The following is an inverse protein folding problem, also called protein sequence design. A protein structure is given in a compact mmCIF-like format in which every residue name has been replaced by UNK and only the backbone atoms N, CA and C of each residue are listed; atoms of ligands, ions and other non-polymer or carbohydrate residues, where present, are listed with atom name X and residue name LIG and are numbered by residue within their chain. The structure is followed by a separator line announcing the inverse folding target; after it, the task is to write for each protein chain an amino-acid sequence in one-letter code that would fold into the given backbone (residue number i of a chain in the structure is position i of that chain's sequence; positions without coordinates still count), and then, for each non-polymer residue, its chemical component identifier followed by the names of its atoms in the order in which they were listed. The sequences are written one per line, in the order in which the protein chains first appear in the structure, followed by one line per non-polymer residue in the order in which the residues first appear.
data_IF_204041933526
#
_entry.id   IF_204041933526
#
_cell.length_a   1.000
_cell.length_b   1.000
_cell.length_c   1.000
_cell.angle_alpha   90.00
_cell.angle_beta   90.00
_cell.angle_gamma   90.00
#
_symmetry.space_group_name_H-M   'P 1'
#
loop_
_entity.id
_entity.type
_entity.pdbx_description
1 polymer ?
#
# COMPACT_ATOMS: atom_id res chain seq x y z
N UNK A 1 58.96 -58.33 -80.23
CA UNK A 1 58.91 -58.24 -78.83
C UNK A 1 57.48 -57.71 -78.66
N UNK A 2 57.00 -58.15 -77.57
CA UNK A 2 55.60 -56.87 -77.53
C UNK A 2 55.96 -55.79 -77.11
N UNK A 3 55.35 -54.49 -77.30
CA UNK A 3 55.67 -52.98 -76.76
C UNK A 3 55.44 -52.91 -75.58
N UNK A 4 54.49 -53.91 -75.09
CA UNK A 4 54.55 -53.62 -73.45
C UNK A 4 54.71 -55.00 -72.72
N UNK A 5 54.89 -54.33 -71.23
CA UNK A 5 55.04 -55.72 -70.37
C UNK A 5 54.58 -55.37 -69.36
N UNK A 6 53.84 -57.15 -68.67
CA UNK A 6 52.49 -56.83 -67.75
C UNK A 6 53.17 -57.98 -66.71
N UNK A 7 53.51 -56.55 -65.57
CA UNK A 7 53.87 -57.47 -64.00
C UNK A 7 52.87 -58.48 -63.45
N UNK A 8 53.35 -59.41 -62.90
CA UNK A 8 52.82 -60.36 -62.16
C UNK A 8 51.88 -59.90 -60.93
N UNK A 9 50.62 -60.70 -61.69
CA UNK A 9 49.66 -59.96 -60.34
C UNK A 9 49.49 -59.98 -59.43
N UNK A 10 49.23 -58.68 -58.43
CA UNK A 10 49.47 -58.82 -56.55
C UNK A 10 47.58 -58.92 -56.44
N UNK A 11 47.67 -59.97 -55.79
CA UNK A 11 46.26 -60.77 -55.12
C UNK A 11 46.20 -59.27 -53.57
N UNK A 12 45.15 -58.13 -54.26
CA UNK A 12 44.35 -57.49 -52.92
C UNK A 12 43.67 -58.44 -51.69
N UNK A 13 44.00 -59.19 -51.02
CA UNK A 13 42.58 -60.09 -50.26
C UNK A 13 41.65 -58.87 -49.82
N UNK A 14 40.63 -58.22 -50.22
CA UNK A 14 39.84 -57.92 -49.60
C UNK A 14 38.14 -58.82 -49.97
N UNK A 15 37.36 -58.59 -49.56
CA UNK A 15 35.72 -59.70 -49.42
C UNK A 15 35.71 -59.77 -50.63
N UNK A 16 35.52 -58.95 -51.56
CA UNK A 16 35.22 -58.91 -52.96
C UNK A 16 36.37 -59.14 -54.24
N UNK A 17 37.33 -59.96 -53.75
CA UNK A 17 38.26 -59.83 -55.00
C UNK A 17 38.16 -59.19 -55.96
N UNK A 18 39.71 -58.51 -56.04
CA UNK A 18 40.12 -57.40 -56.43
C UNK A 18 41.62 -57.70 -56.56
N UNK A 19 42.26 -57.65 -58.06
CA UNK A 19 43.56 -57.78 -57.84
C UNK A 19 44.40 -56.43 -58.58
N UNK A 20 45.82 -56.44 -58.02
CA UNK A 20 46.40 -55.42 -59.17
C UNK A 20 47.54 -55.41 -59.99
N UNK A 21 47.61 -55.16 -61.00
CA UNK A 21 48.67 -55.35 -61.94
C UNK A 21 49.23 -53.97 -62.92
N UNK A 22 50.63 -54.35 -62.64
CA UNK A 22 51.28 -53.13 -63.43
C UNK A 22 51.64 -53.75 -65.01
N UNK A 23 51.72 -52.64 -65.59
CA UNK A 23 51.47 -52.36 -67.47
C UNK A 23 52.46 -50.97 -67.59
N UNK A 24 53.46 -51.72 -68.13
CA UNK A 24 54.85 -50.60 -68.95
C UNK A 24 54.97 -50.74 -70.08
N UNK A 25 55.01 -49.89 -70.61
CA UNK A 25 55.42 -49.21 -72.04
C UNK A 25 57.17 -49.64 -72.34
N UNK A 26 57.67 -50.81 -73.05
CA UNK A 26 58.92 -50.97 -73.15
C UNK A 26 59.40 -49.69 -74.40
N UNK A 27 58.49 -49.70 -75.51
CA UNK A 27 58.97 -49.39 -76.85
C UNK A 27 59.59 -47.55 -76.36
N UNK A 28 60.29 -46.94 -77.43
CA UNK A 28 60.90 -45.59 -77.10
C UNK A 28 60.09 -44.77 -78.03
N UNK A 29 58.40 -44.87 -78.19
CA UNK A 29 57.58 -43.98 -78.44
C UNK A 29 56.41 -44.39 -78.21
N UNK A 30 55.58 -43.26 -77.73
CA UNK A 30 53.87 -43.40 -77.25
C UNK A 30 53.65 -44.36 -77.72
N UNK A 31 52.82 -45.29 -77.27
CA UNK A 31 51.52 -46.20 -77.91
C UNK A 31 50.27 -46.61 -77.11
N UNK A 32 49.39 -46.41 -77.81
CA UNK A 32 47.98 -46.58 -77.03
C UNK A 32 47.93 -47.97 -77.31
N UNK A 33 47.86 -48.62 -75.88
CA UNK A 33 47.44 -49.74 -75.23
C UNK A 33 45.92 -50.10 -74.74
N UNK A 34 45.27 -50.82 -75.60
CA UNK A 34 43.54 -51.54 -74.79
C UNK A 34 44.08 -52.84 -74.73
N UNK A 35 43.48 -52.67 -73.24
CA UNK A 35 43.45 -53.84 -72.21
C UNK A 35 42.29 -54.75 -72.52
N UNK A 36 42.24 -56.03 -72.42
CA UNK A 36 41.15 -57.16 -72.40
C UNK A 36 41.71 -57.97 -71.75
N UNK A 37 40.49 -58.56 -71.35
CA UNK A 37 40.30 -60.14 -70.44
C UNK A 37 39.95 -61.06 -71.62
N UNK A 38 41.07 -61.98 -71.48
CA UNK A 38 40.59 -63.20 -71.65
C UNK A 38 40.47 -64.19 -70.93
N UNK A 39 39.38 -65.16 -70.93
CA UNK A 39 39.16 -66.16 -70.43
C UNK A 39 38.39 -67.14 -71.07
N UNK A 40 38.81 -68.52 -70.45
CA UNK A 40 38.48 -69.91 -71.20
C UNK A 40 37.10 -70.08 -71.22
N UNK A 41 36.35 -69.01 -70.83
CA UNK A 41 34.90 -69.34 -70.92
C UNK A 41 34.46 -67.73 -71.61
N UNK A 42 34.08 -67.27 -72.70
CA UNK A 42 33.50 -66.61 -73.12
C UNK A 42 32.79 -65.20 -72.27
N UNK A 43 31.70 -66.42 -71.84
CA UNK A 43 30.51 -65.83 -71.00
C UNK A 43 31.14 -64.91 -69.70
N UNK A 44 32.37 -65.06 -69.07
CA UNK A 44 32.52 -64.78 -67.92
C UNK A 44 33.80 -64.28 -67.90
N UNK A 45 34.08 -63.28 -69.07
CA UNK A 45 35.47 -62.60 -69.54
C UNK A 45 34.62 -61.02 -69.14
N UNK A 46 33.05 -60.75 -69.33
CA UNK A 46 32.61 -59.82 -69.29
C UNK A 46 32.46 -59.68 -67.35
N UNK A 47 32.92 -60.28 -66.56
CA UNK A 47 32.80 -60.38 -65.69
C UNK A 47 33.79 -59.78 -64.66
N UNK A 48 35.00 -59.47 -65.36
CA UNK A 48 35.97 -58.91 -64.94
C UNK A 48 36.33 -57.27 -65.21
N UNK A 49 35.71 -56.10 -64.47
CA UNK A 49 36.05 -54.82 -64.82
C UNK A 49 37.63 -54.28 -64.53
N UNK A 50 37.64 -53.39 -65.69
CA UNK A 50 39.45 -52.80 -65.73
C UNK A 50 39.16 -51.39 -65.40
N UNK A 51 39.92 -51.07 -64.00
CA UNK A 51 39.55 -49.64 -63.65
C UNK A 51 41.02 -49.12 -63.77
N UNK A 52 41.53 -48.10 -63.77
CA UNK A 52 40.79 -46.94 -64.18
C UNK A 52 40.69 -46.51 -65.46
N UNK A 53 40.82 -47.67 -66.35
CA UNK A 53 41.08 -47.19 -68.19
C UNK A 53 41.37 -48.70 -68.87
N UNK A 54 40.34 -48.70 -69.62
CA UNK A 54 40.66 -50.01 -70.65
C UNK A 54 41.28 -49.54 -71.40
N UNK A 55 41.67 -48.39 -72.29
CA UNK A 55 42.72 -47.60 -73.21
C UNK A 55 43.46 -46.68 -72.89
N UNK A 56 44.26 -46.59 -73.13
CA UNK A 56 45.24 -44.98 -72.98
C UNK A 56 46.19 -45.27 -73.61
N UNK A 57 47.07 -44.30 -74.10
CA UNK A 57 48.48 -44.06 -74.87
C UNK A 57 49.45 -43.70 -73.64
N UNK A 58 50.57 -44.28 -73.76
CA UNK A 58 51.72 -44.88 -72.42
C UNK A 58 52.61 -44.20 -72.64
N UNK A 59 53.09 -43.47 -72.43
CA UNK A 59 54.43 -42.85 -72.87
C UNK A 59 55.93 -43.99 -72.48
N UNK A 60 56.69 -43.48 -73.50
CA UNK A 60 58.20 -44.13 -72.88
C UNK A 60 58.53 -44.41 -71.88
N UNK A 61 58.69 -45.78 -71.37
CA UNK A 61 58.83 -46.25 -70.01
C UNK A 61 57.99 -45.93 -68.69
N UNK A 62 56.77 -45.47 -68.93
CA UNK A 62 55.84 -44.92 -68.44
C UNK A 62 55.16 -46.58 -67.57
N UNK A 63 54.98 -46.65 -66.21
CA UNK A 63 54.44 -47.98 -65.84
C UNK A 63 52.63 -47.28 -65.21
N UNK A 64 51.76 -47.73 -65.43
CA UNK A 64 50.43 -47.75 -64.84
C UNK A 64 49.77 -48.76 -63.93
N UNK A 65 49.32 -48.31 -63.20
CA UNK A 65 48.90 -49.59 -61.98
C UNK A 65 46.93 -49.98 -62.59
N UNK A 66 46.78 -50.91 -62.67
CA UNK A 66 44.90 -50.85 -62.79
C UNK A 66 45.15 -52.19 -61.90
N UNK A 67 43.45 -52.18 -61.23
CA UNK A 67 42.40 -53.08 -60.77
C UNK A 67 41.02 -53.26 -61.97
N UNK A 68 41.52 -54.81 -61.53
CA UNK A 68 40.79 -55.98 -62.38
C UNK A 68 39.59 -55.88 -60.82
N UNK A 69 38.45 -55.78 -60.81
CA UNK A 69 37.37 -56.29 -60.15
C UNK A 69 36.65 -57.35 -60.74
N UNK A 70 36.36 -58.50 -59.78
CA UNK A 70 35.51 -59.14 -60.55
C UNK A 70 33.96 -58.84 -60.07
N UNK A 71 32.83 -58.70 -60.96
CA UNK A 71 31.25 -58.78 -60.64
C UNK A 71 30.69 -59.65 -61.06
N UNK A 72 30.51 -60.81 -60.65
CA UNK A 72 29.69 -62.03 -61.49
C UNK A 72 28.47 -61.38 -61.33
N UNK A 73 27.44 -61.54 -62.14
CA UNK A 73 25.89 -61.05 -62.11
C UNK A 73 25.11 -61.94 -61.53
N UNK A 74 23.72 -61.68 -60.93
CA UNK A 74 22.87 -62.24 -59.92
C UNK A 74 22.40 -63.77 -59.78
N UNK A 75 22.43 -64.19 -61.03
CA UNK A 75 22.14 -65.54 -61.73
C UNK A 75 23.36 -66.42 -61.22
N UNK A 76 24.26 -65.76 -61.22
CA UNK A 76 25.65 -66.91 -61.33
C UNK A 76 26.06 -67.69 -60.02
N UNK A 77 25.07 -67.22 -59.25
CA UNK A 77 25.37 -68.12 -58.11
C UNK A 77 24.48 -69.77 -57.89
N UNK A 78 23.13 -69.76 -59.06
CA UNK A 78 22.75 -70.71 -59.05
C UNK A 78 22.39 -71.29 -60.72
N UNK A 79 23.20 -70.74 -61.51
CA UNK A 79 23.72 -71.52 -62.45
C UNK A 79 25.42 -72.64 -61.93
N UNK A 80 25.50 -73.79 -62.46
CA UNK A 80 26.72 -74.34 -62.12
C UNK A 80 28.31 -73.54 -62.65
N UNK A 81 28.25 -72.01 -61.84
CA UNK A 81 29.39 -71.41 -61.99
C UNK A 81 30.63 -71.53 -60.73
N UNK A 82 30.12 -72.31 -59.93
CA UNK A 82 30.82 -72.36 -58.49
C UNK A 82 32.24 -73.10 -58.71
N UNK A 83 33.13 -72.38 -58.06
CA UNK A 83 34.52 -73.08 -58.03
C UNK A 83 35.78 -72.12 -58.62
N UNK A 84 36.56 -72.21 -58.84
CA UNK A 84 37.94 -70.99 -59.34
C UNK A 84 38.18 -71.22 -60.50
N UNK A 85 38.14 -70.22 -61.40
CA UNK A 85 38.20 -69.27 -62.59
C UNK A 85 39.40 -68.84 -63.13
N UNK A 86 40.20 -69.08 -63.98
CA UNK A 86 41.61 -68.93 -64.11
C UNK A 86 41.30 -67.61 -65.55
N UNK A 87 41.43 -66.25 -65.65
CA UNK A 87 41.67 -65.34 -66.21
C UNK A 87 43.49 -64.67 -66.64
N UNK A 88 43.32 -64.21 -67.63
CA UNK A 88 44.20 -63.68 -68.25
C UNK A 88 44.12 -62.00 -68.75
N UNK A 89 44.92 -61.31 -68.00
CA UNK A 89 44.85 -60.04 -69.40
C UNK A 89 45.57 -59.63 -70.19
N UNK A 90 45.24 -59.31 -71.50
CA UNK A 90 46.05 -58.74 -72.66
C UNK A 90 46.11 -57.10 -72.48
N UNK A 91 47.64 -56.92 -73.29
CA UNK A 91 47.81 -55.43 -73.79
C UNK A 91 47.97 -55.66 -74.91
N UNK A 92 46.91 -55.05 -75.94
CA UNK A 92 46.96 -55.09 -77.11
C UNK A 92 47.46 -53.66 -77.84
N UNK A 93 48.23 -53.16 -78.54
CA UNK A 93 48.45 -52.20 -79.58
C UNK A 93 47.65 -51.76 -80.60
N UNK A 94 46.72 -50.43 -80.28
CA UNK A 94 45.72 -50.34 -81.00
C UNK A 94 46.16 -50.23 -82.52
N UNK A 95 47.71 -49.84 -82.89
CA UNK A 95 47.80 -49.45 -84.32
C UNK A 95 48.16 -50.89 -84.93
N UNK A 96 48.39 -51.78 -84.20
CA UNK A 96 48.58 -53.47 -84.51
C UNK A 96 48.70 -54.30 -83.71
N UNK A 97 46.70 -54.53 -83.73
CA UNK A 97 46.51 -55.74 -83.13
C UNK A 97 46.95 -56.72 -83.05
N UNK A 98 47.29 -56.97 -84.12
CA UNK A 98 47.51 -58.42 -84.27
C UNK A 98 48.62 -59.21 -83.86
N UNK A 99 49.69 -58.45 -83.93
CA UNK A 99 51.08 -58.72 -84.10
C UNK A 99 51.74 -58.08 -82.93
N UNK A 100 51.04 -56.93 -81.99
CA UNK A 100 51.53 -56.16 -80.41
C UNK A 100 50.69 -56.80 -79.51
N UNK A 101 50.75 -57.49 -79.06
CA UNK A 101 50.07 -58.40 -78.01
C UNK A 101 50.89 -58.72 -76.45
N UNK A 102 50.74 -57.84 -75.69
CA UNK A 102 51.63 -58.48 -74.51
C UNK A 102 50.75 -59.47 -73.50
N UNK A 103 50.73 -60.78 -72.77
CA UNK A 103 50.10 -61.31 -71.79
C UNK A 103 50.66 -61.47 -70.61
N UNK A 104 49.22 -61.35 -69.89
CA UNK A 104 50.11 -61.45 -68.00
C UNK A 104 49.70 -62.96 -68.02
N UNK A 105 50.75 -63.51 -66.25
CA UNK A 105 50.13 -65.01 -66.26
C UNK A 105 48.77 -64.82 -66.05
N UNK A 106 48.40 -66.47 -65.91
CA UNK A 106 47.42 -66.72 -65.41
C UNK A 106 46.50 -66.25 -64.21
N UNK A 107 45.41 -65.66 -63.36
CA UNK A 107 45.11 -65.54 -61.99
C UNK A 107 43.90 -65.91 -62.10
N UNK A 108 43.65 -66.40 -60.61
CA UNK A 108 42.55 -67.18 -60.14
C UNK A 108 41.62 -66.10 -58.95
N UNK A 109 40.48 -66.75 -59.13
CA UNK A 109 39.16 -65.70 -58.05
C UNK A 109 38.37 -67.14 -58.11
N UNK A 110 37.92 -67.45 -56.59
CA UNK A 110 37.12 -68.20 -56.30
C UNK A 110 35.82 -67.53 -55.93
N UNK A 111 34.74 -68.09 -55.74
CA UNK A 111 32.94 -67.05 -56.09
C UNK A 111 32.48 -68.06 -54.75
N UNK A 112 32.20 -67.03 -53.87
CA UNK A 112 31.33 -67.56 -52.94
C UNK A 112 30.24 -68.41 -53.54
N UNK A 113 29.96 -69.82 -53.19
CA UNK A 113 29.07 -70.65 -53.27
C UNK A 113 27.86 -69.89 -51.65
N UNK A 114 26.75 -69.72 -52.98
CA UNK A 114 25.25 -69.47 -51.85
C UNK A 114 24.80 -70.18 -51.11
N UNK A 115 25.20 -70.26 -50.22
CA UNK A 115 24.63 -71.12 -48.98
C UNK A 115 23.66 -70.40 -48.42
N UNK A 116 22.22 -71.27 -48.30
CA UNK A 116 21.08 -70.20 -47.71
C UNK A 116 21.07 -70.06 -46.39
N UNK A 117 20.77 -68.78 -45.55
CA UNK A 117 20.10 -68.86 -44.18
C UNK A 117 19.16 -68.24 -44.26
N UNK A 118 18.22 -68.98 -43.36
CA UNK A 118 16.83 -69.09 -42.95
C UNK A 118 17.21 -67.41 -41.57
N UNK A 119 16.80 -66.64 -41.81
CA UNK A 119 17.17 -65.29 -40.70
C UNK A 119 15.22 -65.35 -40.23
N UNK A 120 15.18 -65.16 -38.91
CA UNK A 120 13.85 -65.39 -37.67
C UNK A 120 13.21 -63.92 -37.70
N UNK A 121 12.68 -63.53 -37.46
CA UNK A 121 11.33 -62.57 -37.39
C UNK A 121 11.38 -61.95 -36.13
N UNK A 122 12.38 -62.25 -35.12
CA UNK A 122 12.19 -61.49 -33.54
C UNK A 122 12.34 -60.18 -33.58
N UNK A 123 13.54 -59.91 -34.41
CA UNK A 123 14.31 -58.25 -34.07
C UNK A 123 12.78 -57.17 -34.45
N UNK A 124 12.04 -57.38 -34.88
CA UNK A 124 10.63 -56.55 -35.31
C UNK A 124 9.97 -56.47 -34.25
N UNK A 125 9.68 -57.36 -33.46
CA UNK A 125 8.84 -57.97 -32.06
C UNK A 125 9.35 -56.90 -30.66
N UNK A 126 10.70 -57.35 -30.71
CA UNK A 126 11.57 -56.62 -29.72
C UNK A 126 11.22 -55.01 -29.60
N UNK A 127 11.30 -54.31 -30.89
CA UNK A 127 11.56 -53.37 -31.61
C UNK A 127 9.80 -52.51 -31.60
N UNK A 128 9.05 -53.18 -31.77
CA UNK A 128 7.68 -52.57 -31.23
C UNK A 128 6.87 -52.84 -30.03
N UNK A 129 7.23 -53.54 -29.18
CA UNK A 129 7.38 -53.51 -27.68
C UNK A 129 8.00 -52.72 -26.77
N UNK A 130 9.41 -52.34 -27.00
CA UNK A 130 10.37 -51.04 -26.73
C UNK A 130 9.10 -49.95 -27.05
N UNK A 131 8.74 -49.73 -27.96
CA UNK A 131 7.99 -48.65 -28.49
C UNK A 131 6.90 -48.56 -27.75
N UNK A 132 6.46 -49.79 -27.46
CA UNK A 132 5.16 -49.65 -27.24
C UNK A 132 5.35 -49.25 -25.53
N UNK A 133 6.30 -49.65 -24.92
CA UNK A 133 6.31 -50.00 -23.59
C UNK A 133 7.14 -48.84 -23.27
N UNK A 134 7.63 -47.44 -24.38
CA UNK A 134 7.88 -46.28 -23.85
C UNK A 134 6.43 -45.08 -24.29
N UNK A 135 5.82 -45.61 -25.25
CA UNK A 135 4.68 -44.33 -25.31
C UNK A 135 4.06 -44.95 -24.45
N UNK A 136 3.48 -45.79 -23.61
CA UNK A 136 2.82 -46.32 -22.68
C UNK A 136 4.17 -45.86 -20.88
N UNK A 137 5.23 -45.84 -20.97
CA UNK A 137 5.52 -45.09 -19.94
C UNK A 137 5.08 -43.52 -20.33
N UNK A 138 5.96 -42.98 -21.25
CA UNK A 138 5.58 -41.63 -21.47
C UNK A 138 3.53 -41.07 -21.57
N UNK A 139 2.86 -41.82 -21.87
CA UNK A 139 1.43 -41.63 -21.71
C UNK A 139 0.95 -41.43 -19.70
N UNK A 140 1.87 -42.47 -19.37
CA UNK A 140 2.06 -43.05 -17.88
C UNK A 140 2.41 -41.65 -16.88
N UNK A 141 3.19 -41.14 -17.48
CA UNK A 141 4.18 -40.26 -16.87
C UNK A 141 3.35 -38.85 -17.17
N UNK A 142 2.55 -38.69 -18.82
CA UNK A 142 1.75 -37.32 -19.12
C UNK A 142 0.27 -37.27 -18.46
N UNK A 143 -0.16 -38.31 -17.92
CA UNK A 143 -1.55 -38.95 -17.70
C UNK A 143 -1.00 -39.15 -16.59
N UNK A 144 -0.57 -39.37 -15.64
CA UNK A 144 -0.79 -39.55 -14.01
C UNK A 144 -1.21 -38.41 -13.43
N UNK A 145 -1.90 -38.45 -12.58
CA UNK A 145 -2.65 -37.37 -11.93
C UNK A 145 -1.70 -37.04 -11.19
N UNK A 146 -1.43 -35.49 -10.47
CA UNK A 146 -0.30 -35.19 -9.84
C UNK A 146 -1.61 -35.44 -8.40
N UNK A 147 -0.23 -35.91 -7.54
CA UNK A 147 -0.73 -36.76 -6.47
C UNK A 147 -1.38 -35.30 -5.49
N UNK A 148 -2.75 -35.77 -4.55
CA UNK A 148 -3.28 -34.73 -3.71
C UNK A 148 -1.99 -34.77 -2.66
N UNK A 149 -2.62 -33.25 -1.87
CA UNK A 149 -1.78 -32.95 -0.54
C UNK A 149 -3.16 -32.09 0.05
N UNK A 150 -3.04 -32.78 1.32
CA UNK A 150 -3.63 -32.14 2.43
C UNK A 150 -3.10 -30.92 2.76
N UNK A 151 -3.60 -29.87 2.85
CA UNK A 151 -3.53 -28.76 3.86
C UNK A 151 -3.10 -28.59 4.85
N UNK A 152 -1.65 -28.51 5.49
CA UNK A 152 -1.67 -27.90 7.01
C UNK A 152 -2.32 -27.35 7.43
N UNK A 153 -2.36 -27.25 9.32
CA UNK A 153 -2.60 -26.09 10.21
C UNK A 153 -1.52 -24.94 9.86
N UNK A 154 -2.06 -23.88 9.69
CA UNK A 154 -1.06 -23.13 9.87
C UNK A 154 -1.30 -21.72 10.58
N UNK A 155 -2.55 -21.56 10.83
CA UNK A 155 -3.08 -20.86 12.04
C UNK A 155 -2.12 -20.60 13.26
N UNK A 156 -1.46 -19.96 13.61
CA UNK A 156 -1.14 -19.40 14.81
C UNK A 156 0.61 -19.27 14.63
N UNK A 157 1.19 -19.66 13.14
CA UNK A 157 2.88 -19.85 12.95
C UNK A 157 3.40 -18.86 13.27
N UNK A 158 4.55 -18.70 12.87
CA UNK A 158 5.33 -17.70 12.42
C UNK A 158 5.18 -17.93 10.78
N UNK A 159 5.40 -16.74 10.20
CA UNK A 159 5.63 -16.84 8.22
C UNK A 159 6.02 -17.85 8.07
N UNK A 160 7.40 -18.09 8.33
CA UNK A 160 8.40 -18.85 8.29
C UNK A 160 8.46 -20.15 8.59
N UNK A 161 7.82 -20.43 9.38
CA UNK A 161 7.63 -21.62 10.09
C UNK A 161 6.03 -22.29 9.07
N UNK A 162 5.30 -21.24 8.86
CA UNK A 162 4.02 -21.78 7.67
C UNK A 162 4.26 -22.19 6.20
N UNK A 163 5.57 -21.73 5.81
CA UNK A 163 6.37 -21.78 4.76
C UNK A 163 6.99 -22.87 4.59
N UNK A 164 7.51 -23.76 5.80
CA UNK A 164 8.36 -24.60 5.59
C UNK A 164 7.51 -25.61 5.73
N UNK A 165 6.30 -25.27 6.66
CA UNK A 165 4.89 -27.02 6.41
C UNK A 165 4.09 -26.81 5.62
N UNK A 166 4.16 -25.80 4.26
CA UNK A 166 3.76 -25.74 2.83
C UNK A 166 4.70 -27.01 2.30
N UNK A 167 5.93 -26.21 2.13
CA UNK A 167 6.66 -27.14 1.63
C UNK A 167 7.11 -28.58 1.66
N UNK A 168 7.14 -28.69 2.74
CA UNK A 168 6.68 -29.87 3.43
C UNK A 168 5.72 -31.12 3.58
N UNK A 169 4.68 -30.21 2.90
CA UNK A 169 3.06 -30.81 2.58
C UNK A 169 3.17 -31.16 0.74
N UNK A 170 4.35 -30.43 0.29
CA UNK A 170 4.45 -30.30 -1.29
C UNK A 170 3.04 -29.03 -1.85
N UNK A 171 2.73 -28.11 -0.97
CA UNK A 171 2.40 -26.72 -1.49
C UNK A 171 3.32 -26.00 -1.17
N UNK A 172 2.83 -24.64 -2.10
CA UNK A 172 3.44 -23.64 -2.25
C UNK A 172 2.61 -22.01 -1.12
N UNK A 173 3.47 -21.39 -0.58
CA UNK A 173 3.12 -19.96 -0.53
C UNK A 173 1.83 -19.41 -1.78
N UNK A 174 0.70 -19.23 -1.46
CA UNK A 174 -0.11 -18.31 -2.38
C UNK A 174 0.68 -16.78 -2.06
N UNK A 175 -0.96 -16.00 -2.50
CA UNK A 175 -0.87 -14.60 -1.68
C UNK A 175 -0.99 -14.60 -0.28
N UNK A 176 -0.19 -13.13 0.17
CA UNK A 176 -0.23 -12.71 1.87
C UNK A 176 -1.04 -11.61 1.46
N UNK A 177 -1.83 -12.00 2.34
CA UNK A 177 -2.88 -10.19 2.78
C UNK A 177 -2.22 -10.18 4.39
N UNK A 178 -1.91 -8.37 4.60
CA UNK A 178 -1.53 -8.05 5.76
C UNK A 178 -2.93 -7.46 6.62
N UNK A 179 -2.61 -8.18 7.55
CA UNK A 179 -3.95 -7.47 8.78
C UNK A 179 -3.37 -6.58 10.07
N UNK A 180 -3.53 -5.57 10.30
CA UNK A 180 -3.58 -4.99 11.40
C UNK A 180 -4.25 -5.50 12.65
N UNK A 181 -3.74 -5.97 13.87
CA UNK A 181 -3.77 -7.06 15.27
C UNK A 181 -3.12 -5.65 16.15
N UNK A 182 -4.27 -5.17 17.20
CA UNK A 182 -4.13 -5.00 18.57
C UNK A 182 -3.06 -5.90 19.32
N UNK A 183 -3.08 -7.62 18.59
CA UNK A 183 -2.65 -8.30 19.96
C UNK A 183 -2.21 -9.59 19.46
N UNK A 184 -1.40 -9.76 18.17
CA UNK A 184 -0.64 -10.57 17.54
C UNK A 184 0.59 -9.81 17.46
N UNK A 185 1.79 -11.05 17.72
CA UNK A 185 2.88 -10.16 17.21
C UNK A 185 2.86 -10.23 15.56
N UNK A 186 3.55 -9.68 14.80
CA UNK A 186 3.68 -9.37 13.74
C UNK A 186 4.39 -10.61 13.01
N UNK A 187 4.15 -10.88 11.82
CA UNK A 187 3.95 -12.35 10.67
C UNK A 187 3.82 -13.31 11.64
N UNK A 188 2.53 -13.25 12.01
CA UNK A 188 1.77 -14.42 12.77
C UNK A 188 0.91 -14.60 11.69
N UNK A 189 0.54 -15.95 11.35
CA UNK A 189 -0.71 -16.09 10.49
C UNK A 189 -2.38 -16.25 11.46
N UNK A 190 -3.06 -15.15 10.99
CA UNK A 190 -4.16 -15.09 11.27
C UNK A 190 -5.22 -15.93 10.89
N UNK A 191 -4.88 -16.46 9.71
CA UNK A 191 -6.06 -17.28 8.79
C UNK A 191 -5.33 -17.83 7.35
N UNK A 192 -5.60 -18.41 6.91
CA UNK A 192 -5.49 -19.48 5.44
C UNK A 192 -6.40 -19.72 4.47
N UNK A 193 -6.25 -19.48 3.29
CA UNK A 193 -7.60 -20.23 2.49
C UNK A 193 -6.66 -20.73 1.37
N UNK A 194 -7.12 -22.20 0.87
CA UNK A 194 -7.46 -22.96 1.75
C UNK A 194 -7.76 -23.63 3.19
N UNK A 195 -8.65 -24.04 3.64
CA UNK A 195 -8.53 -24.17 4.84
C UNK A 195 -7.89 -25.34 5.22
N UNK A 196 -7.31 -25.36 6.49
CA UNK A 196 -6.93 -27.11 7.07
C UNK A 196 -7.81 -28.76 6.92
N UNK A 197 -7.06 -29.05 6.04
CA UNK A 197 -7.36 -30.65 5.84
C UNK A 197 -8.24 -30.25 4.40
N UNK A 198 -8.34 -29.04 3.74
CA UNK A 198 -8.59 -29.14 2.47
C UNK A 198 -7.49 -30.03 1.37
N UNK A 199 -8.46 -30.55 0.53
CA UNK A 199 -7.49 -31.54 -0.68
C UNK A 199 -7.21 -30.44 -2.02
N UNK A 200 -5.84 -30.41 -2.03
CA UNK A 200 -5.33 -29.85 -3.47
C UNK A 200 -4.03 -30.73 -4.22
N UNK A 201 -3.90 -29.93 -5.16
CA UNK A 201 -3.12 -30.65 -6.25
C UNK A 201 -1.93 -30.27 -5.64
N UNK A 202 -1.12 -30.97 -6.00
CA UNK A 202 0.52 -31.11 -5.19
C UNK A 202 0.48 -29.73 -5.83
N UNK A 203 2.10 -28.81 -5.37
CA UNK A 203 2.19 -27.53 -6.28
C UNK A 203 1.03 -26.68 -5.79
N UNK A 204 -0.33 -26.74 -5.48
CA UNK A 204 -1.42 -25.38 -5.37
C UNK A 204 -0.55 -24.12 -4.37
N UNK A 205 -1.09 -23.11 -4.66
CA UNK A 205 -0.95 -22.09 -3.58
C UNK A 205 -2.13 -22.29 -2.46
N UNK A 206 -1.80 -21.51 -1.27
CA UNK A 206 -2.44 -21.37 0.01
C UNK A 206 -1.89 -19.99 0.33
N UNK A 207 -3.13 -19.31 0.24
CA UNK A 207 -2.99 -17.60 0.30
C UNK A 207 -3.28 -17.56 2.24
N UNK A 208 -2.27 -16.89 2.71
CA UNK A 208 -2.20 -16.49 3.97
C UNK A 208 -2.65 -14.97 4.49
N UNK A 209 -3.44 -15.33 5.73
CA UNK A 209 -3.70 -13.32 6.11
C UNK A 209 -2.51 -13.61 7.40
N UNK A 210 -1.78 -12.24 7.55
CA UNK A 210 -0.77 -12.55 8.42
C UNK A 210 -0.78 -11.15 9.26
N UNK A 211 -0.41 -11.29 10.18
CA UNK A 211 -0.73 -10.10 11.53
C UNK A 211 0.74 -9.16 11.23
N UNK A 212 0.13 -7.41 11.35
CA UNK A 212 0.79 -6.74 11.36
C UNK A 212 0.59 -5.81 12.52
N UNK A 213 1.48 -4.90 12.55
CA UNK A 213 1.44 -3.86 13.56
C UNK A 213 0.24 -2.83 13.23
N UNK A 214 -0.19 -2.43 13.58
CA UNK A 214 -1.48 -1.16 13.73
C UNK A 214 -0.50 0.07 13.07
N UNK A 215 -0.78 0.74 12.12
CA UNK A 215 -0.74 1.88 11.69
C UNK A 215 -0.40 2.99 12.89
N UNK A 216 0.56 4.01 12.96
CA UNK A 216 0.41 4.86 14.33
C UNK A 216 0.97 5.90 13.74
N UNK A 217 -0.17 7.25 13.86
CA UNK A 217 0.56 8.10 13.44
C UNK A 217 0.40 9.10 14.96
N UNK A 218 1.70 9.73 14.59
CA UNK A 218 2.71 10.82 16.21
C UNK A 218 1.72 12.13 16.19
N UNK A 219 1.60 12.18 17.56
CA UNK A 219 0.99 13.45 18.00
C UNK A 219 1.78 14.34 17.63
N UNK A 220 1.87 15.90 16.66
CA UNK A 220 2.48 16.54 16.51
C UNK A 220 2.56 17.54 17.84
N UNK A 221 3.57 18.43 18.22
CA UNK A 221 3.80 19.43 19.52
C UNK A 221 2.41 20.95 18.42
N UNK A 222 2.00 20.83 19.01
CA UNK A 222 0.57 22.17 19.26
C UNK A 222 0.56 23.21 20.00
N UNK A 223 1.36 22.91 20.59
CA UNK A 223 1.70 24.27 21.94
C UNK A 223 1.88 25.24 21.44
N UNK A 224 1.78 26.51 21.16
CA UNK A 224 2.45 27.82 21.31
C UNK A 224 1.87 28.58 19.50
N UNK A 225 1.04 27.08 19.11
CA UNK A 225 0.44 27.65 17.49
C UNK A 225 -0.94 28.29 17.76
N UNK A 226 -1.23 28.69 16.70
CA UNK A 226 -3.25 28.86 16.30
C UNK A 226 -3.87 27.52 16.68
N UNK A 227 -4.76 27.87 16.81
CA UNK A 227 -6.28 26.89 15.94
C UNK A 227 -6.11 26.64 14.73
N UNK A 228 -6.03 27.67 14.23
CA UNK A 228 -6.09 27.22 12.87
C UNK A 228 -4.91 26.06 12.15
N UNK A 229 -3.12 26.91 12.69
CA UNK A 229 -2.63 26.16 11.95
C UNK A 229 -2.24 24.36 12.75
N UNK A 230 -2.92 24.76 14.06
CA UNK A 230 -2.79 23.27 14.49
C UNK A 230 -3.67 22.17 14.29
N UNK A 231 -4.75 22.95 13.69
CA UNK A 231 -5.85 21.80 13.08
C UNK A 231 -5.00 21.35 11.57
N UNK A 232 -4.31 22.36 10.65
CA UNK A 232 -3.30 22.14 9.46
C UNK A 232 -2.54 20.87 9.73
N UNK A 233 -1.79 20.84 10.88
CA UNK A 233 -0.39 20.12 10.90
C UNK A 233 -1.20 18.47 11.56
N UNK A 234 -2.11 18.97 12.23
CA UNK A 234 -2.94 17.85 12.76
C UNK A 234 -3.54 17.05 11.12
N UNK A 235 -3.81 17.68 10.42
CA UNK A 235 -4.56 17.10 9.62
C UNK A 235 -3.55 16.67 8.12
N UNK A 236 -2.54 17.02 8.38
CA UNK A 236 -1.25 16.39 7.93
C UNK A 236 -0.52 15.31 8.46
N UNK A 237 -0.69 14.79 9.48
CA UNK A 237 -0.89 13.90 9.96
C UNK A 237 -1.92 12.56 10.22
N UNK A 238 -2.85 12.93 9.52
CA UNK A 238 -4.15 11.91 9.27
C UNK A 238 -4.75 11.87 10.69
N UNK A 239 -4.59 13.21 11.27
CA UNK A 239 -5.29 13.49 12.94
C UNK A 239 -6.00 14.30 12.99
N UNK A 240 -7.37 14.46 13.82
CA UNK A 240 -8.26 15.80 13.52
C UNK A 240 -8.42 16.33 14.79
N UNK A 241 -8.59 17.75 14.79
CA UNK A 241 -8.89 18.38 16.14
C UNK A 241 -9.61 17.64 16.63
N UNK A 242 -9.54 17.71 18.14
CA UNK A 242 -10.65 16.99 19.34
C UNK A 242 -11.63 18.16 19.80
N UNK A 243 -11.41 17.82 21.39
CA UNK A 243 -12.48 19.30 21.98
C UNK A 243 -11.47 20.14 22.26
N UNK A 244 -12.07 21.51 22.04
CA UNK A 244 -11.73 22.71 22.36
C UNK A 244 -12.11 23.19 23.49
N UNK A 245 -11.22 23.56 24.94
CA UNK A 245 -11.24 24.19 25.46
C UNK A 245 -11.11 25.73 25.66
N UNK A 246 -11.03 26.49 26.43
CA UNK A 246 -10.40 27.95 26.84
C UNK A 246 -9.83 27.82 28.06
N UNK A 247 -8.86 29.14 28.08
CA UNK A 247 -8.39 29.47 29.33
C UNK A 247 -7.72 30.67 29.84
N UNK A 248 -8.07 31.67 30.21
CA UNK A 248 -7.15 33.11 30.31
C UNK A 248 -5.92 32.60 30.59
N UNK A 249 -5.17 33.32 30.06
CA UNK A 249 -3.43 33.98 30.02
C UNK A 249 -2.90 34.75 29.65
N UNK A 250 -2.72 35.46 30.58
CA UNK A 250 -1.81 36.83 30.62
C UNK A 250 -0.36 36.66 29.62
N UNK A 251 -0.25 37.49 28.85
CA UNK A 251 0.98 37.57 27.75
C UNK A 251 0.57 36.39 26.49
N UNK A 252 -0.12 35.68 26.23
CA UNK A 252 -0.60 35.00 25.11
C UNK A 252 -1.61 35.72 24.32
N UNK A 253 -1.15 35.34 22.99
CA UNK A 253 -2.44 35.91 22.11
C UNK A 253 -3.75 34.77 22.25
N UNK A 254 -5.03 35.32 22.42
CA UNK A 254 -6.17 34.71 22.44
C UNK A 254 -6.27 33.79 20.79
N UNK A 255 -6.75 32.25 21.58
CA UNK A 255 -6.57 31.24 20.26
C UNK A 255 -5.55 30.77 19.85
N UNK A 256 -4.62 30.77 20.83
CA UNK A 256 -3.54 30.56 20.85
C UNK A 256 -3.43 29.07 22.49
N UNK A 257 -3.41 27.98 21.12
CA UNK A 257 -3.07 26.52 22.20
C UNK A 257 -1.74 26.38 23.23
N UNK A 258 -2.28 26.71 24.35
CA UNK A 258 -1.85 26.69 25.52
C UNK A 258 -1.58 25.08 25.97
N UNK A 259 -1.94 24.09 25.64
CA UNK A 259 -1.84 22.65 26.51
C UNK A 259 -2.82 21.76 25.12
N UNK A 260 -2.61 20.62 25.05
CA UNK A 260 -2.88 19.81 24.36
C UNK A 260 -3.29 18.00 24.80
N UNK A 261 -3.84 17.46 24.47
CA UNK A 261 -3.95 16.15 25.15
C UNK A 261 -4.45 15.47 23.91
N UNK A 262 -3.74 13.84 23.43
CA UNK A 262 -2.78 13.55 24.00
C UNK A 262 -1.64 14.30 24.14
N UNK A 263 -0.19 13.79 24.73
CA UNK A 263 0.86 14.72 24.69
C UNK A 263 1.56 14.66 23.35
N UNK A 264 2.35 15.11 22.80
CA UNK A 264 3.26 15.75 21.83
C UNK A 264 3.92 14.07 21.82
N UNK A 265 4.21 13.38 20.60
CA UNK A 265 4.93 12.16 20.01
C UNK A 265 4.03 10.85 20.45
N UNK A 266 2.30 11.23 21.15
CA UNK A 266 1.82 10.11 21.69
C UNK A 266 1.57 9.05 20.08
N UNK A 267 1.31 7.92 19.86
CA UNK A 267 1.31 7.17 18.86
C UNK A 267 -0.21 6.84 18.52
N UNK A 268 -0.88 7.82 17.98
CA UNK A 268 -2.67 7.20 17.87
C UNK A 268 -2.94 6.73 16.39
N UNK A 269 -3.90 5.69 16.72
CA UNK A 269 -4.37 5.43 15.19
C UNK A 269 -5.21 6.34 14.28
N UNK A 270 -4.97 6.62 13.07
CA UNK A 270 -4.97 7.00 12.08
C UNK A 270 -7.05 7.87 12.35
N UNK A 271 -7.34 9.28 12.05
CA UNK A 271 -8.54 10.05 12.37
C UNK A 271 -8.98 10.46 14.21
N UNK A 272 -7.92 9.57 14.35
CA UNK A 272 -7.81 10.50 15.77
C UNK A 272 -8.17 11.48 16.35
N UNK A 273 -8.74 11.85 17.71
CA UNK A 273 -8.67 13.17 17.82
C UNK A 273 -7.31 13.56 18.76
N UNK A 274 -7.22 15.24 18.73
CA UNK A 274 -6.23 15.73 19.71
C UNK A 274 -6.98 17.19 20.54
N UNK A 275 -7.16 17.15 21.49
CA UNK A 275 -7.81 18.23 22.19
C UNK A 275 -6.97 19.32 22.51
N UNK A 276 -7.15 20.46 22.86
CA UNK A 276 -6.57 21.30 22.60
C UNK A 276 -7.00 22.58 24.16
N UNK A 277 -6.27 23.10 24.86
CA UNK A 277 -7.08 24.49 25.41
C UNK A 277 -6.22 25.64 24.72
N UNK A 278 -6.91 26.32 24.28
CA UNK A 278 -6.90 27.69 23.69
C UNK A 278 -6.32 28.76 24.68
N UNK A 279 -5.86 30.04 24.53
CA UNK A 279 -5.88 31.23 25.29
C UNK A 279 -6.85 31.59 24.99
N UNK A 280 -7.91 32.14 26.65
CA UNK A 280 -8.73 33.21 26.20
C UNK A 280 -8.36 34.39 26.54
N UNK A 281 -8.91 35.40 25.88
CA UNK A 281 -8.59 37.34 26.46
C UNK A 281 -8.99 37.58 27.60
N UNK A 282 -8.42 37.74 27.96
CA UNK A 282 -8.29 38.85 29.59
C UNK A 282 -9.44 38.19 29.60
N UNK A 283 -10.64 38.66 30.97
CA UNK A 283 -11.72 39.45 30.93
C UNK A 283 -11.08 40.97 30.97
N UNK A 284 -11.80 41.72 30.42
CA UNK A 284 -11.40 43.19 30.20
C UNK A 284 -11.97 43.64 32.15
N UNK A 285 -10.89 44.78 32.63
CA UNK A 285 -11.60 44.51 34.08
C UNK A 285 -12.28 45.60 33.61
N UNK A 286 -14.07 45.92 34.49
CA UNK A 286 -14.77 46.87 34.67
C UNK A 286 -14.55 47.67 35.28
N UNK A 287 -14.25 48.56 34.62
CA UNK A 287 -14.28 50.21 35.42
C UNK A 287 -15.45 50.41 35.84
N UNK A 288 -15.95 50.67 37.41
CA UNK A 288 -16.96 50.73 37.99
C UNK A 288 -17.21 52.17 37.79
N UNK A 289 -18.20 52.97 37.53
CA UNK A 289 -18.73 54.34 37.65
C UNK A 289 -18.92 54.46 38.72
N UNK A 290 -18.68 54.33 40.02
CA UNK A 290 -18.77 54.74 40.99
C UNK A 290 -19.19 55.85 42.20
N UNK A 291 -20.03 56.46 42.37
CA UNK A 291 -20.35 57.30 43.58
C UNK A 291 -20.23 56.52 45.00
N UNK A 292 -19.21 56.85 45.74
CA UNK A 292 -18.83 56.72 46.96
C UNK A 292 -19.75 57.59 48.15
N UNK A 293 -20.24 57.09 49.49
CA UNK A 293 -20.91 58.20 50.19
C UNK A 293 -20.70 57.10 51.51
N UNK A 294 -21.47 58.07 52.36
CA UNK A 294 -21.63 57.91 53.78
C UNK A 294 -23.14 57.35 54.05
N UNK A 295 -23.37 56.46 54.28
CA UNK A 295 -24.85 55.62 54.06
C UNK A 295 -25.46 56.38 56.00
N UNK A 296 -24.83 56.96 56.86
CA UNK A 296 -25.52 57.32 57.60
C UNK A 296 -25.69 59.15 57.57
N UNK A 297 -24.73 59.67 56.61
CA UNK A 297 -24.79 60.73 56.29
C UNK A 297 -26.19 61.66 54.78
N UNK A 298 -26.28 60.37 54.40
CA UNK A 298 -27.95 60.93 53.34
C UNK A 298 -28.99 61.45 53.83
N UNK A 299 -29.45 62.20 52.99
CA UNK A 299 -30.46 62.81 53.59
C UNK A 299 -31.37 62.75 52.15
N UNK A 300 -32.78 62.88 52.22
CA UNK A 300 -33.54 62.98 51.10
C UNK A 300 -34.37 64.64 51.41
N UNK A 301 -33.51 65.31 50.61
CA UNK A 301 -34.08 66.73 50.83
C UNK A 301 -35.13 67.19 49.75
N UNK A 302 -36.08 68.33 49.57
CA UNK A 302 -36.77 68.86 48.57
C UNK A 302 -36.11 70.04 48.10
N UNK A 303 -35.50 70.21 47.29
CA UNK A 303 -34.44 71.26 46.93
C UNK A 303 -35.00 71.83 45.30
N UNK A 304 -35.18 73.49 45.61
CA UNK A 304 -35.69 73.45 44.21
C UNK A 304 -37.21 73.05 43.36
N UNK A 305 -38.42 72.67 44.25
CA UNK A 305 -39.18 71.90 44.43
C UNK A 305 -39.03 70.63 44.01
N UNK A 306 -38.19 69.69 43.96
CA UNK A 306 -37.58 68.45 43.25
C UNK A 306 -36.88 67.78 44.80
N UNK A 307 -37.38 66.61 45.02
CA UNK A 307 -37.06 65.40 45.92
C UNK A 307 -35.43 64.68 45.71
N UNK A 308 -34.58 65.14 46.44
CA UNK A 308 -32.74 64.82 46.42
C UNK A 308 -32.55 63.60 47.39
N UNK A 309 -31.86 62.66 47.07
CA UNK A 309 -30.85 62.36 47.70
C UNK A 309 -29.34 62.83 48.01
N UNK A 310 -29.11 63.40 49.04
CA UNK A 310 -27.96 64.34 49.08
C UNK A 310 -27.01 63.82 49.82
N UNK A 311 -25.85 64.16 49.87
CA UNK A 311 -24.61 64.10 51.46
C UNK A 311 -24.01 65.18 51.43
N UNK A 312 -24.12 66.09 52.61
CA UNK A 312 -23.91 67.68 52.60
C UNK A 312 -24.79 68.38 51.59
N UNK A 313 -23.80 69.13 50.49
CA UNK A 313 -24.32 69.39 49.60
C UNK A 313 -23.99 69.11 47.79
N UNK A 314 -23.74 67.79 48.34
CA UNK A 314 -23.38 66.80 47.08
C UNK A 314 -24.69 66.20 46.81
N UNK A 315 -25.45 66.78 45.48
CA UNK A 315 -26.48 65.61 45.09
C UNK A 315 -26.19 64.35 44.54
N UNK A 316 -26.63 63.10 44.59
CA UNK A 316 -26.71 62.14 43.90
C UNK A 316 -27.92 61.46 43.73
N UNK A 317 -28.89 61.23 44.07
CA UNK A 317 -29.98 61.12 42.98
C UNK A 317 -31.42 62.26 42.96
N UNK A 318 -31.87 62.02 42.08
CA UNK A 318 -33.33 62.95 41.90
C UNK A 318 -34.41 61.78 42.22
N UNK A 319 -35.56 62.08 42.79
CA UNK A 319 -36.80 61.88 42.27
C UNK A 319 -37.79 62.43 41.89
N UNK A 320 -37.59 63.57 41.03
CA UNK A 320 -38.61 64.74 40.67
C UNK A 320 -39.58 65.11 41.68
N UNK A 321 -40.59 64.98 41.77
CA UNK A 321 -41.82 65.66 42.95
C UNK A 321 -42.28 64.18 43.62
N UNK A 322 -41.57 63.51 43.70
CA UNK A 322 -42.29 61.53 44.32
C UNK A 322 -41.13 61.85 45.60
N UNK A 323 -41.75 62.63 46.70
CA UNK A 323 -40.86 62.62 47.65
C UNK A 323 -41.21 61.15 48.46
N UNK A 324 -41.66 60.30 48.61
CA UNK A 324 -42.20 58.81 49.11
C UNK A 324 -41.33 58.12 48.42
N UNK A 325 -41.30 57.73 47.08
CA UNK A 325 -40.04 57.05 46.35
C UNK A 325 -38.65 57.46 46.66
N UNK A 326 -38.48 59.18 47.28
CA UNK A 326 -36.71 59.83 47.21
C UNK A 326 -36.86 59.26 49.24
N UNK A 327 -38.05 59.10 49.79
CA UNK A 327 -37.71 58.78 51.70
C UNK A 327 -37.66 57.22 51.73
N UNK A 328 -38.25 56.40 50.40
CA UNK A 328 -37.89 54.73 50.40
C UNK A 328 -36.89 54.53 49.95
N UNK A 329 -35.55 55.11 48.75
CA UNK A 329 -34.79 54.87 48.38
C UNK A 329 -33.81 55.42 49.43
N UNK A 330 -33.92 55.96 50.22
CA UNK A 330 -33.07 56.71 51.45
C UNK A 330 -32.83 55.34 52.64
N UNK A 331 -34.22 54.99 52.80
CA UNK A 331 -34.25 53.61 53.56
C UNK A 331 -33.79 52.92 52.74
N UNK A 332 -34.13 52.54 52.10
CA UNK A 332 -33.13 51.30 51.07
C UNK A 332 -31.88 51.44 51.34
N UNK A 333 -31.14 52.22 51.19
CA UNK A 333 -29.48 52.67 50.83
C UNK A 333 -28.95 52.55 52.33
N UNK A 334 -29.84 53.26 53.54
CA UNK A 334 -29.47 52.95 54.88
C UNK A 334 -29.28 51.69 55.62
N UNK A 335 -30.77 50.79 55.05
CA UNK A 335 -30.97 49.39 55.59
C UNK A 335 -29.96 48.70 55.10
N UNK A 336 -29.60 48.49 54.01
CA UNK A 336 -28.57 47.77 53.04
C UNK A 336 -27.00 48.29 53.49
N UNK A 337 -26.73 49.56 54.34
CA UNK A 337 -25.47 50.28 54.20
C UNK A 337 -24.73 50.35 53.12
N UNK A 338 -25.09 50.33 51.73
CA UNK A 338 -24.52 50.66 50.63
C UNK A 338 -24.10 52.22 50.48
N UNK A 339 -22.51 52.02 50.10
CA UNK A 339 -21.62 53.05 50.81
C UNK A 339 -21.53 53.44 49.41
N UNK A 340 -21.87 52.97 48.22
CA UNK A 340 -21.16 53.39 46.89
C UNK A 340 -23.14 52.96 46.02
N UNK A 341 -23.16 53.89 45.17
CA UNK A 341 -23.93 53.73 43.90
C UNK A 341 -23.67 53.97 42.84
N UNK A 342 -23.76 52.72 41.95
CA UNK A 342 -22.43 52.42 40.54
C UNK A 342 -23.76 52.18 39.49
N UNK A 343 -22.79 52.74 38.52
CA UNK A 343 -23.86 52.79 36.76
C UNK A 343 -22.87 51.89 35.78
N UNK A 344 -23.91 51.95 35.07
CA UNK A 344 -23.41 50.71 33.35
C UNK A 344 -23.66 52.60 32.66
N UNK A 345 -22.78 52.96 32.36
CA UNK A 345 -23.13 53.68 31.05
C UNK A 345 -23.17 55.73 31.42
N UNK A 346 -22.96 56.06 32.27
CA UNK A 346 -23.63 57.45 32.52
C UNK A 346 -23.28 57.88 30.90
N UNK A 347 -23.93 59.66 30.78
CA UNK A 347 -25.25 59.84 31.93
C UNK A 347 -26.02 59.30 31.94
N UNK A 348 -26.69 59.03 30.77
CA UNK A 348 -28.29 57.86 31.07
C UNK A 348 -27.94 56.80 31.27
N UNK A 349 -27.80 56.26 32.36
CA UNK A 349 -27.13 54.85 32.84
C UNK A 349 -28.73 53.70 32.91
N UNK A 350 -28.41 53.12 31.86
CA UNK A 350 -29.74 51.95 31.83
C UNK A 350 -29.43 50.72 32.88
N UNK A 351 -28.29 50.81 33.63
CA UNK A 351 -28.52 50.22 34.95
C UNK A 351 -27.51 50.75 36.02
N UNK A 352 -28.57 50.96 37.28
CA UNK A 352 -27.46 51.41 38.58
C UNK A 352 -27.73 50.16 39.39
N UNK A 353 -26.47 50.02 40.07
CA UNK A 353 -26.84 49.53 41.34
C UNK A 353 -25.83 50.34 42.69
N UNK A 354 -26.50 48.97 43.44
CA UNK A 354 -25.74 49.73 45.00
C UNK A 354 -24.47 48.55 45.20
N UNK A 355 -23.67 49.25 46.02
CA UNK A 355 -22.47 47.97 46.66
C UNK A 355 -22.68 48.64 48.09
N UNK A 356 -22.10 47.64 49.09
CA UNK A 356 -21.50 47.80 50.85
C UNK A 356 -19.76 47.07 50.76
N UNK A 357 -18.83 48.61 50.49
CA UNK A 357 -17.93 48.28 49.90
C UNK A 357 -17.27 48.01 48.97
N UNK A 358 -17.32 46.27 48.63
CA UNK A 358 -16.85 45.73 47.23
C UNK A 358 -17.99 44.77 46.81
N UNK A 359 -19.07 44.53 47.79
CA UNK A 359 -20.12 43.33 47.41
C UNK A 359 -21.20 44.04 47.25
N UNK A 360 -21.79 42.93 46.60
CA UNK A 360 -23.68 43.05 46.16
C UNK A 360 -24.30 42.91 47.68
N UNK A 361 -25.09 43.95 47.70
CA UNK A 361 -26.22 43.83 49.46
C UNK A 361 -26.90 42.38 48.89
N UNK A 362 -26.98 41.82 50.52
CA UNK A 362 -27.92 40.83 50.56
C UNK A 362 -29.19 41.18 51.57
N UNK A 363 -30.22 40.69 51.27
CA UNK A 363 -31.84 40.55 52.28
C UNK A 363 -31.78 40.10 53.27
N UNK A 364 -31.00 40.40 54.47
CA UNK A 364 -30.60 39.67 55.81
C UNK A 364 -31.93 39.81 56.16
N UNK A 365 -32.14 39.09 57.76
CA UNK A 365 -33.01 39.02 58.91
C UNK A 365 -32.58 40.76 59.07
N UNK A 366 -31.56 40.92 59.51
CA UNK A 366 -31.29 42.42 60.13
C UNK A 366 -31.60 43.41 58.75
N UNK A 367 -31.51 43.38 57.76
CA UNK A 367 -31.73 44.17 56.65
C UNK A 367 -33.44 44.25 56.85
N UNK A 368 -34.03 43.47 56.54
CA UNK A 368 -35.28 43.29 56.77
C UNK A 368 -36.41 43.98 58.03
N UNK A 369 -35.65 43.62 58.69
CA UNK A 369 -35.82 44.91 59.89
C UNK A 369 -35.82 45.73 60.03
N UNK A 370 -34.73 46.23 59.32
CA UNK A 370 -34.83 47.64 59.37
C UNK A 370 -35.43 48.77 57.91
N UNK A 371 -35.23 47.79 57.35
CA UNK A 371 -36.57 48.38 55.88
C UNK A 371 -38.07 48.20 57.22
N UNK A 372 -38.37 46.88 57.71
CA UNK A 372 -39.57 47.29 57.89
C UNK A 372 -39.48 48.60 59.46
N UNK A 373 -38.63 48.61 60.26
CA UNK A 373 -38.55 49.75 61.15
C UNK A 373 -38.93 51.29 60.11
N UNK A 374 -38.64 51.11 58.49
CA UNK A 374 -38.75 52.41 57.66
C UNK A 374 -40.19 52.34 57.51
N UNK A 375 -40.65 51.69 57.09
CA UNK A 375 -42.13 51.17 56.89
C UNK A 375 -42.06 50.78 56.07
N UNK A 376 -40.81 50.04 54.97
CA UNK A 376 -40.60 49.55 54.18
C UNK A 376 -41.13 47.85 54.14
N UNK A 377 -42.15 47.38 53.47
CA UNK A 377 -42.67 46.10 53.77
C UNK A 377 -42.11 44.90 52.84
N UNK A 378 -42.36 44.07 51.98
CA UNK A 378 -41.84 43.13 51.34
C UNK A 378 -41.22 43.64 50.37
N UNK A 379 -39.85 43.85 49.75
CA UNK A 379 -39.50 45.13 48.53
C UNK A 379 -39.55 44.10 47.17
N UNK A 380 -40.24 45.09 46.47
CA UNK A 380 -40.27 44.81 44.92
C UNK A 380 -39.50 44.22 44.46
N UNK A 381 -39.38 43.11 43.94
CA UNK A 381 -37.91 42.59 43.39
C UNK A 381 -38.52 41.55 42.25
N UNK A 382 -37.72 41.40 41.04
CA UNK A 382 -37.77 40.33 40.45
C UNK A 382 -36.76 39.62 40.65
N UNK A 383 -36.74 38.01 40.24
CA UNK A 383 -35.37 37.02 40.20
C UNK A 383 -35.02 36.60 39.26
N UNK A 384 -33.88 36.20 39.14
CA UNK A 384 -32.90 35.99 37.67
C UNK A 384 -32.04 35.22 38.16
N UNK A 385 -31.32 34.46 37.22
CA UNK A 385 -30.24 33.21 37.12
C UNK A 385 -29.28 33.87 36.63
N UNK A 386 -27.71 35.01 37.07
CA UNK A 386 -26.62 35.53 36.22
C UNK A 386 -25.99 34.16 35.21
N UNK A 387 -26.40 33.12 35.69
CA UNK A 387 -25.68 32.08 34.85
C UNK A 387 -26.19 31.59 33.48
N UNK A 388 -27.68 31.95 33.13
CA UNK A 388 -28.70 31.98 32.57
C UNK A 388 -28.86 33.06 31.59
N UNK A 389 -28.50 34.28 31.76
CA UNK A 389 -28.50 35.63 30.91
C UNK A 389 -27.83 35.60 29.74
N UNK A 390 -28.81 36.28 28.84
CA UNK A 390 -28.03 36.04 27.51
C UNK A 390 -28.51 37.29 26.81
N UNK A 391 -28.06 38.30 25.81
CA UNK A 391 -27.83 39.45 25.25
C UNK A 391 -28.53 39.21 23.94
N UNK A 392 -29.79 39.31 23.78
CA UNK A 392 -30.93 39.35 22.78
C UNK A 392 -30.56 41.30 21.63
N UNK A 393 -29.46 40.63 20.79
CA UNK A 393 -29.90 42.11 19.61
C UNK A 393 -31.22 42.14 18.93
N UNK A 394 -31.68 43.13 19.01
CA UNK A 394 -33.36 43.64 18.28
C UNK A 394 -32.93 45.24 17.83
N UNK A 395 -33.99 45.45 17.07
CA UNK A 395 -34.02 46.54 16.17
C UNK A 395 -34.26 48.22 16.96
N UNK A 396 -33.71 47.88 18.42
CA UNK A 396 -34.21 49.02 19.29
C UNK A 396 -33.11 49.41 20.49
N UNK A 397 -32.16 48.14 20.11
CA UNK A 397 -30.86 48.01 21.27
C UNK A 397 -30.61 46.54 21.36
N UNK A 398 -30.14 46.52 22.83
CA UNK A 398 -29.18 44.99 23.11
C UNK A 398 -30.08 44.91 24.37
N UNK A 399 -31.06 44.02 24.30
CA UNK A 399 -31.61 43.29 25.62
C UNK A 399 -31.56 42.28 26.24
N UNK A 400 -31.01 42.31 27.52
CA UNK A 400 -30.72 41.64 28.59
C UNK A 400 -32.02 40.78 29.02
N UNK A 401 -31.74 39.40 29.03
CA UNK A 401 -32.58 38.20 29.02
C UNK A 401 -32.16 37.27 30.03
N UNK A 402 -33.36 37.03 31.23
CA UNK A 402 -33.51 35.41 31.64
C UNK A 402 -34.63 34.52 31.81
N UNK A 403 -33.97 33.53 30.98
CA UNK A 403 -34.91 32.71 30.85
C UNK A 403 -36.28 32.92 29.82
N UNK A 404 -36.31 33.28 28.91
CA UNK A 404 -37.01 34.75 28.03
C UNK A 404 -38.01 35.44 28.67
N UNK A 405 -37.54 36.22 30.07
CA UNK A 405 -38.08 37.83 30.01
C UNK A 405 -37.26 39.00 30.17
N UNK A 406 -37.71 39.65 29.28
CA UNK A 406 -37.06 40.89 29.14
C UNK A 406 -36.65 41.89 30.05
N UNK A 407 -34.90 42.26 30.62
CA UNK A 407 -34.87 42.36 31.98
C UNK A 407 -34.47 44.23 31.77
N UNK A 408 -33.76 44.60 31.09
CA UNK A 408 -32.99 45.72 30.66
C UNK A 408 -32.85 46.05 29.48
N UNK A 409 -33.13 46.60 28.74
CA UNK A 409 -32.54 47.24 26.75
C UNK A 409 -31.79 48.25 27.20
N UNK A 410 -30.24 47.91 26.67
CA UNK A 410 -29.34 48.75 26.26
C UNK A 410 -29.09 49.10 24.94
N UNK A 411 -28.69 50.85 25.11
CA UNK A 411 -28.39 51.23 23.39
C UNK A 411 -27.76 50.36 22.52
N UNK A 412 -26.81 49.92 23.20
CA UNK A 412 -25.32 48.92 22.27
C UNK A 412 -24.99 47.65 22.95
N UNK A 413 -24.30 47.43 22.38
CA UNK A 413 -23.68 45.33 22.76
C UNK A 413 -22.69 46.03 23.41
N UNK A 414 -21.73 47.16 23.57
CA UNK A 414 -20.49 47.00 24.38
C UNK A 414 -21.12 47.45 26.32
N UNK A 415 -22.61 48.44 26.23
CA UNK A 415 -23.09 48.52 27.49
C UNK A 415 -23.80 47.34 27.80
N UNK A 416 -24.42 47.00 27.02
CA UNK A 416 -25.26 45.11 27.40
C UNK A 416 -23.92 44.79 28.19
N UNK A 417 -22.74 44.02 27.52
CA UNK A 417 -21.72 43.12 28.13
C UNK A 417 -20.59 43.64 28.90
N UNK A 418 -20.70 44.69 29.05
CA UNK A 418 -20.32 45.50 30.53
C UNK A 418 -21.34 45.06 31.67
N UNK A 419 -22.64 45.59 31.07
CA UNK A 419 -24.03 45.15 32.28
C UNK A 419 -23.65 43.45 33.23
N UNK A 420 -23.81 42.74 31.79
CA UNK A 420 -23.25 41.11 32.18
C UNK A 420 -22.62 41.20 32.87
N UNK A 421 -21.90 41.34 32.58
CA UNK A 421 -19.66 41.69 33.44
C UNK A 421 -20.36 41.92 34.64
N UNK A 422 -20.75 42.52 35.05
CA UNK A 422 -21.04 43.65 36.20
C UNK A 422 -22.15 42.61 37.49
N UNK A 423 -23.11 42.05 36.47
CA UNK A 423 -24.01 41.75 36.91
C UNK A 423 -23.38 40.21 37.57
N UNK A 424 -22.57 38.97 37.21
CA UNK A 424 -21.93 37.89 37.11
C UNK A 424 -20.95 38.39 38.20
N UNK A 425 -20.23 39.50 37.81
CA UNK A 425 -18.83 39.89 38.99
C UNK A 425 -19.41 39.97 40.18
N UNK A 426 -20.46 40.58 40.86
CA UNK A 426 -21.37 40.71 42.40
C UNK A 426 -21.94 39.62 42.29
N UNK A 427 -22.45 38.92 41.33
CA UNK A 427 -23.34 37.80 41.84
C UNK A 427 -24.47 38.53 41.90
N UNK A 428 -25.12 39.31 41.29
CA UNK A 428 -26.40 39.87 41.57
C UNK A 428 -27.45 38.69 41.02
N UNK A 429 -28.61 38.56 41.79
CA UNK A 429 -30.00 37.44 41.54
C UNK A 429 -30.93 37.99 41.39
N UNK A 430 -31.39 39.54 41.89
CA UNK A 430 -32.33 40.13 42.32
C UNK A 430 -32.56 41.59 41.67
N UNK A 431 -33.02 41.92 41.08
CA UNK A 431 -33.81 43.61 40.16
C UNK A 431 -34.98 43.90 41.39
N UNK A 432 -34.65 45.04 41.77
CA UNK A 432 -35.95 45.83 42.57
C UNK A 432 -36.07 46.84 42.48
N UNK A 433 -37.17 47.70 42.70
CA UNK A 433 -37.35 48.28 42.60
C UNK A 433 -38.02 49.47 43.27
N UNK A 434 -38.21 50.87 43.91
CA UNK A 434 -39.43 51.71 44.10
C UNK A 434 -39.88 52.49 43.07
N UNK A 435 -41.27 52.78 43.53
CA UNK A 435 -42.07 53.13 42.61
C UNK A 435 -42.55 52.82 41.85
N UNK A 436 -42.89 51.09 41.56
CA UNK A 436 -43.68 51.03 40.32
C UNK A 436 -45.10 51.54 40.80
N UNK A 437 -45.16 51.66 39.28
CA UNK A 437 -45.29 51.14 38.01
C UNK A 437 -44.13 52.09 36.73
N UNK A 438 -43.90 53.08 37.36
CA UNK A 438 -43.01 53.86 37.08
C UNK A 438 -41.71 54.09 38.21
N UNK A 439 -40.45 53.49 38.55
CA UNK A 439 -39.86 53.47 39.43
C UNK A 439 -38.92 54.46 39.13
N UNK A 440 -38.60 55.43 40.12
CA UNK A 440 -37.80 56.30 40.16
C UNK A 440 -36.25 55.48 40.78
N UNK A 441 -36.44 54.70 41.11
CA UNK A 441 -35.31 53.89 41.36
C UNK A 441 -35.08 52.26 41.47
N UNK A 442 -34.42 52.22 41.17
CA UNK A 442 -34.08 50.49 40.66
C UNK A 442 -32.60 50.37 40.86
N UNK A 443 -32.35 49.28 41.66
CA UNK A 443 -31.46 48.43 42.59
C UNK A 443 -31.08 47.04 42.35
N UNK A 444 -29.75 46.77 42.81
CA UNK A 444 -29.62 45.19 42.17
C UNK A 444 -29.39 44.35 43.76
N UNK A 445 -29.34 43.16 44.32
CA UNK A 445 -29.17 42.61 45.30
C UNK A 445 -28.52 41.38 44.74
N UNK A 446 -27.93 40.54 45.65
CA UNK A 446 -27.78 39.14 45.79
C UNK A 446 -28.72 37.90 45.95
#
# INVERSE_FOLDING_TARGET
MPSFEIDAPQLVIEPSGSVQVGISNRANQARSCRLQIASEDAETAGWVAISPWQERSLQPNERSEITLSVTPPPDAATKAATGPRRFRLLAVEVSNPDEDVARSPDFRFDLPGGGGARTPLWPFIAAGVAALLLVIGVGAYLFWPPGTALVPGLSGLQLSEAEARLKEADLVLGDVEDRETGGAAPGIVLAQDPGEGAELARGSAVALTVSIEPTRAEVPNLVGLSQANAENILRDRGLRLGRISTRESGGVAPGTVLAQDPAASAGLAPGSAVAVVLAAAPEEAVDEDCIRHDPGRIAAKQIGGRWKIVEGSHWMLDFGTDGDSAKKALAVLQAYGADRICYVSRPQPPMMYILNGDSAPAATAATRQRLAAAGIGREDCIGFDPATLDLESGGSGVTLVSDRSRMILFRNMDEAKTALRVIRKHGFTRQCFVGRPNPEFRYFLR
#
